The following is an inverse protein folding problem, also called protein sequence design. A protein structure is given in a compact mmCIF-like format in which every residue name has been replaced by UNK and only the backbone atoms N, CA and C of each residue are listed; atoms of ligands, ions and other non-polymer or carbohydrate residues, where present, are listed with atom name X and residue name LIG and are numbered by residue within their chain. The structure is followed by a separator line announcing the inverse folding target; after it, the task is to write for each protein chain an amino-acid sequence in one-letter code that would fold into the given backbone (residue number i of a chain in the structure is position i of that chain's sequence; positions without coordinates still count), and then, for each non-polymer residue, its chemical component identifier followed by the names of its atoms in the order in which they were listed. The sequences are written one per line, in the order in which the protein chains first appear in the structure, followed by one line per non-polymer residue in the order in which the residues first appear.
data_IF_328211188716
#
_entry.id   IF_328211188716
#
_cell.length_a   1.000
_cell.length_b   1.000
_cell.length_c   1.000
_cell.angle_alpha   90.00
_cell.angle_beta   90.00
_cell.angle_gamma   90.00
#
_symmetry.space_group_name_H-M   'P 1'
#
loop_
_entity.id
_entity.type
_entity.pdbx_description
1 polymer ?
#
# COMPACT_ATOMS: atom_id res chain seq x y z
N UNK A 1 -12.00 -29.37 -32.75
CA UNK A 1 -11.64 -30.09 -32.16
C UNK A 1 -10.11 -29.53 -31.66
N UNK A 2 -10.01 -29.49 -30.50
CA UNK A 2 -10.31 -30.05 -29.15
C UNK A 2 -10.99 -29.23 -28.34
N UNK A 3 -12.25 -29.79 -27.56
CA UNK A 3 -13.42 -28.59 -26.44
C UNK A 3 -12.28 -28.69 -25.60
N UNK A 4 -11.27 -27.18 -25.39
CA UNK A 4 -11.04 -27.53 -23.65
C UNK A 4 -12.12 -28.12 -22.73
N UNK A 5 -11.84 -28.74 -22.07
CA UNK A 5 -12.44 -29.69 -20.98
C UNK A 5 -12.03 -28.56 -19.99
N UNK A 6 -13.18 -27.45 -19.37
CA UNK A 6 -13.17 -26.91 -17.84
C UNK A 6 -12.73 -27.88 -17.09
N UNK A 7 -11.90 -28.28 -16.75
CA UNK A 7 -12.09 -28.92 -15.52
C UNK A 7 -12.22 -28.16 -14.21
N UNK A 8 -13.72 -28.42 -13.97
CA UNK A 8 -14.10 -27.51 -12.41
C UNK A 8 -13.02 -27.79 -11.50
N UNK A 9 -12.97 -26.35 -11.29
CA UNK A 9 -11.10 -26.59 -10.43
C UNK A 9 -12.59 -26.63 -8.77
N UNK A 10 -12.22 -27.93 -8.31
CA UNK A 10 -13.03 -28.14 -6.94
C UNK A 10 -12.31 -27.33 -5.89
N UNK A 11 -13.05 -26.91 -4.91
CA UNK A 11 -12.49 -25.49 -3.90
C UNK A 11 -11.86 -26.88 -3.45
N UNK A 12 -10.89 -26.06 -2.97
CA UNK A 12 -9.73 -27.06 -1.66
C UNK A 12 -11.16 -27.31 -0.43
N UNK A 13 -10.85 -28.22 -0.07
CA UNK A 13 -11.25 -28.68 1.10
C UNK A 13 -11.18 -27.97 2.75
N UNK A 14 -11.75 -28.02 3.72
CA UNK A 14 -11.05 -27.20 4.85
C UNK A 14 -9.80 -27.46 5.19
N UNK A 15 -9.70 -28.92 5.04
CA UNK A 15 -7.69 -29.61 5.66
C UNK A 15 -7.05 -29.05 4.55
N UNK A 16 -7.23 -28.48 3.35
CA UNK A 16 -6.46 -28.81 2.43
C UNK A 16 -5.78 -27.25 2.52
N UNK A 17 -6.58 -26.49 2.81
CA UNK A 17 -6.60 -24.91 2.71
C UNK A 17 -4.73 -24.31 3.91
N UNK A 18 -4.23 -24.67 4.52
CA UNK A 18 -3.63 -24.04 5.43
C UNK A 18 -1.94 -24.17 4.27
N UNK A 19 -1.99 -25.79 3.71
CA UNK A 19 -1.06 -25.71 2.68
C UNK A 19 -1.16 -25.24 1.77
N UNK A 20 -2.24 -24.85 0.78
CA UNK A 20 -2.85 -23.61 0.01
C UNK A 20 -2.34 -22.51 0.15
N UNK A 21 -3.17 -22.04 1.12
CA UNK A 21 -2.55 -20.90 1.51
C UNK A 21 -0.98 -20.52 1.18
N UNK A 22 -0.18 -21.67 2.24
CA UNK A 22 1.37 -21.67 2.36
C UNK A 22 1.86 -22.20 0.98
N UNK A 23 1.41 -22.39 -0.06
CA UNK A 23 2.02 -22.71 -1.31
C UNK A 23 3.15 -21.69 -1.71
N UNK A 24 2.73 -20.21 -1.49
CA UNK A 24 3.70 -19.27 -2.16
C UNK A 24 3.06 -17.80 -1.11
N UNK A 25 4.03 -16.99 -0.51
CA UNK A 25 3.90 -16.02 -0.04
C UNK A 25 3.08 -14.78 -0.42
N UNK A 26 3.22 -14.52 -1.50
CA UNK A 26 1.79 -13.61 -2.18
C UNK A 26 0.59 -13.94 -1.54
N UNK A 27 -0.13 -15.62 -1.72
CA UNK A 27 -1.25 -15.97 -1.72
C UNK A 27 -1.56 -15.82 -0.46
N UNK A 28 -0.72 -16.26 0.75
CA UNK A 28 -1.37 -16.23 2.02
C UNK A 28 -1.13 -14.59 2.42
N UNK A 29 -0.49 -13.69 2.06
CA UNK A 29 -0.22 -12.65 2.56
C UNK A 29 -1.58 -11.41 1.74
N UNK A 30 -1.53 -11.80 0.51
CA UNK A 30 -2.50 -10.84 -0.31
C UNK A 30 -4.10 -11.47 0.36
N UNK A 31 -4.43 -12.23 0.63
CA UNK A 31 -5.66 -12.72 1.19
C UNK A 31 -6.14 -12.30 2.77
N UNK A 32 -4.46 -11.98 3.58
CA UNK A 32 -4.69 -11.36 4.57
C UNK A 32 -4.67 -9.74 4.68
N UNK A 33 -4.07 -9.07 3.62
CA UNK A 33 -4.58 -7.81 3.03
C UNK A 33 -5.42 -7.63 2.51
N UNK A 34 -6.44 -8.48 1.57
CA UNK A 34 -7.46 -8.36 0.93
C UNK A 34 -8.75 -7.90 2.21
N UNK A 35 -8.98 -8.54 3.25
CA UNK A 35 -9.26 -8.90 4.36
C UNK A 35 -8.95 -7.52 5.27
N UNK A 36 -7.76 -7.29 5.58
CA UNK A 36 -7.82 -5.84 6.14
C UNK A 36 -8.10 -4.70 5.38
N UNK A 37 -7.75 -4.55 4.02
CA UNK A 37 -8.67 -3.51 3.20
C UNK A 37 -10.15 -3.29 3.76
N UNK A 38 -10.80 -4.30 4.40
CA UNK A 38 -12.14 -4.18 4.07
C UNK A 38 -12.15 -3.76 5.88
N UNK A 39 -11.78 -4.52 6.48
CA UNK A 39 -11.82 -4.31 8.06
C UNK A 39 -11.38 -2.69 8.89
N UNK A 40 -9.97 -2.45 8.08
CA UNK A 40 -9.81 -1.32 8.41
C UNK A 40 -10.11 -0.45 8.18
N UNK A 41 -11.27 0.00 7.08
CA UNK A 41 -11.89 0.76 6.49
C UNK A 41 -13.63 0.73 7.09
N UNK A 42 -14.03 -0.63 7.46
CA UNK A 42 -15.00 -0.86 8.04
C UNK A 42 -15.17 -0.32 9.26
N UNK A 43 -13.88 -0.31 10.66
CA UNK A 43 -13.64 0.16 11.65
C UNK A 43 -13.91 2.05 11.53
N UNK A 44 -12.97 2.53 10.00
CA UNK A 44 -12.63 3.92 10.40
C UNK A 44 -14.17 4.21 9.66
N UNK A 45 -15.34 3.71 9.05
CA UNK A 45 -16.44 4.24 8.66
C UNK A 45 -17.29 4.52 9.51
N UNK A 46 -17.41 3.55 10.53
CA UNK A 46 -18.27 3.07 11.94
C UNK A 46 -17.66 4.41 12.66
N UNK A 47 -16.52 4.63 13.00
CA UNK A 47 -15.71 5.53 13.71
C UNK A 47 -16.01 7.06 13.52
N UNK A 48 -16.44 7.29 12.06
CA UNK A 48 -16.04 8.24 11.20
C UNK A 48 -17.88 8.82 11.13
N UNK A 49 -18.91 7.50 10.90
CA UNK A 49 -20.09 7.38 11.16
C UNK A 49 -20.56 8.34 12.95
N UNK A 50 -19.98 7.86 13.79
CA UNK A 50 -20.26 8.18 15.15
C UNK A 50 -19.61 9.66 15.20
N UNK A 51 -18.82 9.50 14.94
CA UNK A 51 -18.59 11.50 14.95
C UNK A 51 -19.18 12.45 13.73
N UNK A 52 -20.04 11.60 13.09
CA UNK A 52 -20.81 12.72 12.29
C UNK A 52 -22.38 12.76 12.78
N UNK A 53 -22.79 11.46 13.20
CA UNK A 53 -24.15 11.50 13.48
C UNK A 53 -24.50 10.97 14.32
N UNK A 54 -23.20 10.96 16.11
CA UNK A 54 -23.46 9.80 17.14
C UNK A 54 -24.04 9.00 16.57
N UNK A 55 -22.93 7.55 17.79
CA UNK A 55 -23.64 6.11 17.64
C UNK A 55 -23.32 5.62 18.97
N UNK A 56 -24.65 5.54 20.01
CA UNK A 56 -24.41 5.05 21.01
C UNK A 56 -24.10 3.91 21.89
N UNK A 57 -23.29 3.84 22.47
CA UNK A 57 -22.66 2.71 22.75
C UNK A 57 -21.73 2.45 21.61
N UNK A 58 -20.97 2.78 21.42
CA UNK A 58 -19.65 2.44 20.07
C UNK A 58 -18.48 2.88 20.87
N UNK A 59 -17.58 1.83 21.50
CA UNK A 59 -16.54 1.77 22.45
C UNK A 59 -15.90 2.69 21.61
N UNK A 60 -14.69 3.97 22.10
CA UNK A 60 -14.14 4.83 21.62
C UNK A 60 -12.30 4.04 21.74
N UNK A 61 -11.26 4.30 20.77
CA UNK A 61 -10.28 3.83 20.94
C UNK A 61 -9.27 4.41 21.78
N UNK A 62 -8.31 3.67 22.41
CA UNK A 62 -7.18 4.48 23.65
C UNK A 62 -6.53 5.42 23.27
N UNK A 63 -6.34 6.07 21.80
CA UNK A 63 -5.10 6.66 21.20
C UNK A 63 -6.35 7.61 20.11
N UNK A 64 -5.82 8.72 19.63
CA UNK A 64 -6.98 9.15 18.51
C UNK A 64 -6.96 8.54 17.56
N UNK A 65 -8.33 8.42 17.10
CA UNK A 65 -8.88 7.45 16.10
C UNK A 65 -8.17 7.99 14.76
N UNK A 66 -8.23 8.88 14.53
CA UNK A 66 -7.25 9.46 13.17
C UNK A 66 -5.60 8.84 13.06
N UNK A 67 -5.31 8.80 14.29
CA UNK A 67 -3.76 7.96 14.60
C UNK A 67 -3.85 6.73 14.25
N UNK A 68 -4.72 5.91 14.75
CA UNK A 68 -5.41 4.66 14.77
C UNK A 68 -5.96 4.35 13.48
N UNK A 69 -6.12 4.68 12.38
CA UNK A 69 -6.38 5.04 11.04
C UNK A 69 -5.05 5.17 10.07
N UNK A 70 -4.32 5.50 10.57
CA UNK A 70 -3.47 6.28 10.00
C UNK A 70 -2.21 4.54 9.83
N UNK A 71 -1.95 4.18 11.44
CA UNK A 71 -1.14 3.33 11.77
C UNK A 71 -1.60 2.00 11.24
N UNK A 72 -2.94 1.41 11.55
CA UNK A 72 -3.43 0.05 10.86
C UNK A 72 -3.49 0.00 9.50
N UNK A 73 -3.48 1.02 8.55
CA UNK A 73 -3.59 1.32 7.20
C UNK A 73 -1.81 0.71 6.53
N UNK A 74 -0.89 2.28 6.98
CA UNK A 74 0.61 2.38 6.50
C UNK A 74 1.13 0.74 7.33
N UNK A 75 1.22 0.19 8.77
CA UNK A 75 1.64 -0.98 9.19
C UNK A 75 1.20 -2.24 8.82
N UNK A 76 0.06 -2.45 8.91
CA UNK A 76 -0.89 -3.50 8.93
C UNK A 76 -1.44 -4.15 7.45
N UNK A 77 -1.98 -2.93 6.86
CA UNK A 77 -2.78 -3.19 5.45
C UNK A 77 -2.05 -3.11 4.76
N UNK A 78 -1.48 -1.73 3.72
CA UNK A 78 -0.15 -2.10 3.19
C UNK A 78 0.67 -2.93 2.93
N UNK A 79 1.60 -3.27 3.95
CA UNK A 79 2.36 -4.40 4.65
C UNK A 79 2.32 -5.67 3.89
N UNK A 80 1.29 -6.18 4.11
CA UNK A 80 0.84 -7.71 4.10
C UNK A 80 0.81 -7.47 2.34
N UNK A 81 0.14 -6.84 1.42
CA UNK A 81 0.95 -6.59 0.23
C UNK A 81 2.47 -6.36 -0.41
N UNK A 82 2.90 -5.59 0.45
CA UNK A 82 4.43 -5.40 0.58
C UNK A 82 4.88 -6.53 0.29
N UNK A 83 5.16 -7.20 1.76
CA UNK A 83 5.78 -8.46 1.74
C UNK A 83 5.38 -9.56 1.07
N UNK A 84 3.83 -9.72 0.61
CA UNK A 84 3.66 -10.60 -0.30
C UNK A 84 4.08 -10.78 -1.72
N UNK A 85 4.42 -9.31 -2.14
CA UNK A 85 4.94 -9.03 -3.29
C UNK A 85 6.49 -9.60 -3.22
N UNK A 86 7.00 -8.53 -2.20
CA UNK A 86 8.98 -8.63 -1.95
C UNK A 86 9.50 -10.44 -1.53
N UNK A 87 8.79 -10.57 -0.98
CA UNK A 87 8.97 -12.13 -0.47
C UNK A 87 8.66 -13.10 -1.68
N UNK A 88 7.92 -12.48 -2.68
CA UNK A 88 8.06 -13.41 -4.04
C UNK A 88 9.08 -12.95 -5.10
N UNK A 89 9.39 -11.71 -5.48
CA UNK A 89 9.97 -11.10 -6.27
C UNK A 89 11.67 -10.90 -5.69
N UNK A 90 11.78 -10.90 -4.32
CA UNK A 90 13.40 -10.73 -4.03
C UNK A 90 14.28 -11.57 -4.60
N UNK A 91 13.71 -13.35 -4.39
CA UNK A 91 14.82 -14.07 -5.10
C UNK A 91 14.65 -13.95 -6.66
N UNK A 92 13.76 -13.71 -6.97
CA UNK A 92 13.82 -13.51 -8.41
C UNK A 92 14.69 -12.28 -9.42
N UNK A 93 14.75 -11.14 -8.73
CA UNK A 93 14.95 -9.85 -9.15
C UNK A 93 16.99 -10.61 -9.28
N UNK A 94 16.85 -11.25 -8.50
CA UNK A 94 18.62 -11.81 -8.00
C UNK A 94 19.09 -13.03 -8.34
N UNK A 95 18.31 -13.91 -9.40
CA UNK A 95 18.47 -14.95 -9.92
C UNK A 95 18.23 -15.96 -8.92
N UNK A 96 17.92 -15.97 -7.48
CA UNK A 96 18.23 -16.97 -6.66
C UNK A 96 16.72 -17.98 -6.15
N UNK A 97 16.99 -19.20 -5.99
CA UNK A 97 15.92 -20.12 -5.31
C UNK A 97 14.77 -19.43 -4.53
N UNK A 98 13.35 -20.14 -4.80
CA UNK A 98 12.16 -19.32 -4.04
C UNK A 98 12.50 -19.71 -2.70
N UNK A 99 12.02 -18.53 -1.63
CA UNK A 99 11.78 -19.37 -0.58
C UNK A 99 10.44 -20.16 0.20
N UNK A 100 11.63 -21.24 0.90
CA UNK A 100 10.09 -22.19 1.27
C UNK A 100 9.13 -21.14 2.60
N UNK A 101 8.34 -21.93 2.79
CA UNK A 101 6.91 -21.52 3.70
C UNK A 101 7.43 -21.02 5.01
N UNK A 102 8.66 -21.59 5.63
CA UNK A 102 9.58 -21.26 6.71
C UNK A 102 9.57 -20.11 7.27
N UNK A 103 9.73 -18.74 5.83
CA UNK A 103 10.62 -17.92 5.90
C UNK A 103 8.78 -16.71 5.77
N UNK A 104 8.12 -17.06 5.06
CA UNK A 104 6.84 -16.31 4.70
C UNK A 104 5.82 -16.25 5.88
N UNK A 105 5.74 -17.86 5.80
CA UNK A 105 4.25 -17.88 6.84
C UNK A 105 4.67 -17.37 8.43
N UNK A 106 5.92 -17.29 9.10
CA UNK A 106 5.81 -16.28 10.10
C UNK A 106 5.71 -14.48 10.19
N UNK A 107 6.00 -14.07 8.89
CA UNK A 107 5.55 -12.95 8.65
C UNK A 107 4.32 -12.54 8.25
N UNK A 108 3.59 -13.25 7.41
CA UNK A 108 2.50 -13.14 7.94
C UNK A 108 1.98 -13.42 9.04
N UNK A 109 1.79 -14.04 9.76
CA UNK A 109 1.29 -14.80 11.01
C UNK A 109 1.45 -13.39 11.76
N UNK A 110 2.65 -13.00 12.60
CA UNK A 110 2.75 -11.68 13.10
C UNK A 110 2.28 -10.50 12.35
N UNK A 111 2.36 -9.94 11.32
CA UNK A 111 1.87 -8.88 10.44
C UNK A 111 0.50 -9.12 10.60
N UNK A 112 -0.45 -9.74 9.98
CA UNK A 112 -1.53 -10.38 10.42
C UNK A 112 -2.13 -10.13 11.50
N UNK A 113 -1.66 -10.97 12.74
CA UNK A 113 -2.06 -11.25 13.95
C UNK A 113 -1.86 -9.67 14.49
N UNK A 114 -0.58 -9.21 14.72
CA UNK A 114 -0.60 -8.17 14.91
C UNK A 114 -1.52 -7.06 14.64
N UNK A 115 -1.75 -7.06 13.40
CA UNK A 115 -3.02 -6.19 12.76
C UNK A 115 -3.87 -6.27 13.18
N UNK A 116 -5.16 -7.66 13.24
CA UNK A 116 -5.91 -8.25 14.11
C UNK A 116 -6.02 -7.80 15.63
N UNK A 117 -4.93 -7.91 16.37
CA UNK A 117 -5.05 -7.59 17.24
C UNK A 117 -5.35 -6.32 17.94
N UNK A 118 -4.40 -5.42 17.17
CA UNK A 118 -4.69 -4.06 17.12
C UNK A 118 -5.75 -3.17 16.76
N UNK A 119 -6.39 -4.22 15.60
CA UNK A 119 -7.76 -3.82 15.35
C UNK A 119 -8.83 -4.19 16.51
N UNK A 120 -8.91 -5.53 17.21
CA UNK A 120 -9.66 -5.37 18.28
C UNK A 120 -9.42 -4.86 19.29
N UNK A 121 -8.20 -4.33 19.84
CA UNK A 121 -7.71 -3.75 20.71
C UNK A 121 -8.38 -2.07 20.47
N UNK A 122 -8.43 -1.72 19.30
CA UNK A 122 -9.00 -0.12 18.88
C UNK A 122 -11.07 -0.37 19.28
N UNK A 123 -11.44 -1.56 20.00
CA UNK A 123 -12.74 -1.44 20.37
C UNK A 123 -12.62 -2.07 21.71
N UNK A 124 -12.00 -0.84 22.60
CA UNK A 124 -11.98 -0.50 23.83
C UNK A 124 -10.81 -1.82 25.22
N UNK A 125 -10.13 -2.03 24.18
CA UNK A 125 -9.11 -3.28 24.94
C UNK A 125 -7.59 -2.76 24.67
N UNK A 126 -7.25 -1.78 25.18
CA UNK A 126 -5.82 -0.71 25.07
C UNK A 126 -4.68 -2.05 24.53
N UNK A 127 -4.42 -2.88 26.10
CA UNK A 127 -3.58 -3.87 26.09
C UNK A 127 -3.76 -4.89 24.29
N UNK A 128 -4.38 -4.85 24.09
CA UNK A 128 -4.86 -6.14 22.63
C UNK A 128 -3.74 -4.44 21.16
N UNK A 129 -3.82 -3.29 21.32
CA UNK A 129 -3.56 -1.83 20.60
C UNK A 129 -1.41 -2.18 21.29
N UNK A 130 -0.98 -2.54 22.52
CA UNK A 130 0.21 -2.38 22.22
C UNK A 130 0.75 -3.71 21.81
N UNK A 131 -0.12 -5.25 21.97
CA UNK A 131 0.53 -6.19 21.80
C UNK A 131 0.24 -6.55 20.31
N UNK A 132 -0.29 -5.88 19.77
CA UNK A 132 -0.62 -6.20 18.17
C UNK A 132 0.46 -5.28 17.73
N UNK A 133 0.81 -4.19 17.94
CA UNK A 133 2.39 -3.42 17.49
C UNK A 133 3.40 -4.01 17.87
N UNK A 134 3.29 -5.11 19.14
CA UNK A 134 4.62 -5.48 19.01
C UNK A 134 5.20 -6.63 18.05
N UNK A 135 3.89 -7.38 17.95
CA UNK A 135 3.76 -8.49 17.08
C UNK A 135 3.97 -7.92 15.64
N UNK A 136 3.24 -6.86 15.24
CA UNK A 136 3.52 -6.52 14.06
C UNK A 136 5.40 -6.24 13.73
N UNK A 137 5.83 -5.36 14.60
CA UNK A 137 7.61 -4.94 14.46
C UNK A 137 7.92 -6.21 14.66
N UNK A 138 7.49 -7.73 15.38
CA UNK A 138 8.45 -8.77 14.87
C UNK A 138 8.26 -9.42 13.38
N UNK A 139 7.09 -9.27 12.66
CA UNK A 139 6.76 -9.72 11.51
C UNK A 139 8.17 -8.69 10.72
N UNK A 140 7.70 -7.39 10.86
CA UNK A 140 8.70 -6.52 10.04
C UNK A 140 10.08 -7.17 9.74
N UNK A 141 10.82 -7.17 11.41
CA UNK A 141 12.14 -7.59 11.68
C UNK A 141 12.37 -8.93 10.72
N UNK A 142 11.48 -10.01 11.18
CA UNK A 142 11.63 -11.18 10.79
C UNK A 142 11.54 -11.31 8.86
N UNK A 143 10.57 -10.59 8.46
CA UNK A 143 10.76 -9.96 6.95
C UNK A 143 11.72 -9.15 6.18
N UNK A 144 11.91 -8.29 6.93
CA UNK A 144 13.19 -7.29 6.42
C UNK A 144 14.88 -8.27 6.66
N UNK A 145 14.62 -8.81 7.89
CA UNK A 145 16.19 -9.84 8.02
C UNK A 145 16.02 -10.89 6.82
N UNK A 146 15.05 -11.56 6.33
CA UNK A 146 15.24 -12.40 5.29
C UNK A 146 15.41 -11.55 4.11
N UNK A 147 14.56 -10.70 4.12
CA UNK A 147 14.60 -9.74 2.53
C UNK A 147 16.59 -9.20 2.43
N UNK A 148 16.80 -9.03 3.37
CA UNK A 148 18.62 -8.50 3.24
C UNK A 148 19.45 -9.98 3.72
N UNK A 149 19.13 -11.17 3.86
CA UNK A 149 19.79 -11.80 3.59
C UNK A 149 19.62 -12.48 1.95
N UNK A 150 18.78 -12.22 1.51
CA UNK A 150 18.84 -12.48 0.17
C UNK A 150 19.37 -11.72 -0.98
N UNK A 151 19.28 -10.45 -0.51
CA UNK A 151 20.32 -9.42 -1.04
C UNK A 151 21.81 -9.07 -1.02
N UNK A 152 22.13 -9.37 0.35
CA UNK A 152 23.67 -10.10 0.45
C UNK A 152 23.96 -11.08 -0.02
N UNK A 153 23.16 -12.39 -0.04
CA UNK A 153 23.74 -13.81 -1.25
C UNK A 153 23.75 -13.16 -2.43
N UNK A 154 23.15 -11.84 -2.60
CA UNK A 154 23.36 -11.84 -4.29
C UNK A 154 24.36 -10.44 -4.59
N UNK A 155 25.22 -10.02 -3.41
CA UNK A 155 26.16 -9.20 -3.41
C UNK A 155 25.63 -7.95 -3.80
N UNK A 156 24.61 -7.90 -2.86
CA UNK A 156 24.32 -6.21 -2.72
C UNK A 156 24.21 -5.69 -4.46
N UNK A 157 23.60 -6.09 -5.18
CA UNK A 157 23.81 -5.24 -6.95
C UNK A 157 22.60 -4.43 -7.02
N UNK A 158 21.42 -4.92 -6.42
CA UNK A 158 20.13 -4.58 -7.05
C UNK A 158 19.78 -3.15 -5.93
N UNK A 159 19.70 -2.02 -6.89
CA UNK A 159 19.56 -0.65 -5.96
C UNK A 159 18.06 -0.53 -5.40
N UNK A 160 17.32 -1.18 -6.64
CA UNK A 160 15.16 -0.75 -6.36
C UNK A 160 15.62 -2.21 -4.64
N UNK A 161 16.02 -3.16 -4.85
CA UNK A 161 16.40 -4.08 -3.52
C UNK A 161 16.50 -3.54 -2.46
N UNK A 162 17.73 -2.59 -2.78
CA UNK A 162 18.05 -2.13 -1.33
C UNK A 162 17.13 -0.79 -0.86
N UNK A 163 16.90 0.03 -2.06
CA UNK A 163 15.63 1.07 -1.88
C UNK A 163 14.15 -0.10 -0.61
N UNK A 164 13.90 -0.46 -1.52
CA UNK A 164 12.98 -1.68 -0.65
C UNK A 164 13.13 -2.00 1.08
N UNK A 165 14.58 -2.21 0.75
CA UNK A 165 15.14 -2.94 2.48
C UNK A 165 15.40 -1.49 3.17
N UNK A 166 15.96 -0.33 2.70
CA UNK A 166 15.56 0.89 3.46
C UNK A 166 14.64 1.08 4.24
N UNK A 167 13.55 1.18 2.77
CA UNK A 167 11.55 1.74 3.38
C UNK A 167 11.29 0.58 4.26
N UNK A 168 11.93 -0.69 4.28
CA UNK A 168 11.36 -1.78 5.19
C UNK A 168 11.99 -1.35 6.85
N UNK A 169 13.21 -1.00 6.61
CA UNK A 169 13.68 -1.21 7.87
C UNK A 169 13.29 0.35 8.46
N UNK A 170 13.08 1.86 8.18
CA UNK A 170 12.28 2.82 8.14
C UNK A 170 11.36 2.08 8.95
N UNK A 171 10.26 1.45 8.42
CA UNK A 171 9.09 0.80 8.47
C UNK A 171 8.98 0.48 10.11
N UNK A 172 10.24 -0.63 10.54
CA UNK A 172 10.75 -0.86 11.93
C UNK A 172 11.08 0.29 12.79
N UNK A 173 11.63 1.73 12.35
CA UNK A 173 11.83 2.44 13.30
C UNK A 173 10.16 3.10 13.23
N UNK A 174 9.67 3.26 12.17
CA UNK A 174 8.31 3.82 12.86
C UNK A 174 7.45 3.10 13.74
N UNK A 175 7.21 2.10 13.74
CA UNK A 175 6.98 1.04 14.74
C UNK A 175 7.30 0.96 15.77
N UNK A 176 8.83 0.92 15.81
CA UNK A 176 9.86 1.35 17.31
C UNK A 176 9.39 2.83 18.11
N UNK A 177 8.92 4.07 17.12
CA UNK A 177 8.49 4.96 17.35
C UNK A 177 7.07 5.36 18.16
N UNK A 178 5.84 4.28 17.05
CA UNK A 178 4.74 4.15 17.92
C UNK A 178 4.68 3.43 19.10
N UNK A 179 5.30 2.56 19.34
CA UNK A 179 5.43 1.69 20.79
C UNK A 179 5.78 2.25 21.96
N UNK A 180 7.06 3.40 21.30
CA UNK A 180 7.23 4.41 22.36
C UNK A 180 6.35 5.32 22.69
N UNK A 181 5.71 5.57 22.06
CA UNK A 181 4.56 6.51 22.46
C UNK A 181 3.32 5.73 23.09
N UNK A 182 2.90 4.63 22.44
CA UNK A 182 2.09 3.65 23.31
C UNK A 182 2.48 3.11 24.74
N UNK A 183 3.59 3.54 24.92
CA UNK A 183 4.42 2.86 26.25
C UNK A 183 4.74 4.30 26.96
N UNK A 184 4.09 5.74 26.60
CA UNK A 184 3.87 6.62 27.28
C UNK A 184 4.94 7.94 27.19
N UNK A 185 5.59 7.45 26.50
CA UNK A 185 6.36 8.56 25.53
C UNK A 185 5.72 9.80 24.64
N UNK A 186 6.01 10.39 24.54
CA UNK A 186 5.43 11.61 23.62
C UNK A 186 5.05 11.72 22.79
N UNK A 187 3.89 12.30 22.26
CA UNK A 187 3.21 12.34 21.07
C UNK A 187 3.89 13.04 19.74
N UNK A 188 4.99 13.46 19.47
CA UNK A 188 6.02 13.10 18.63
C UNK A 188 6.22 12.08 18.08
N UNK A 189 6.38 11.21 18.86
CA UNK A 189 6.82 9.84 18.69
C UNK A 189 5.99 9.57 17.42
N UNK A 190 4.46 9.00 17.95
CA UNK A 190 2.91 8.68 17.28
C UNK A 190 3.36 9.33 15.94
N UNK A 191 3.20 10.92 15.97
CA UNK A 191 3.65 11.92 14.62
C UNK A 191 5.05 11.42 13.97
N UNK A 192 6.08 10.88 14.59
CA UNK A 192 7.26 10.76 13.36
C UNK A 192 6.73 9.47 13.00
N UNK A 193 6.22 8.39 13.75
CA UNK A 193 5.76 6.68 12.99
C UNK A 193 4.85 6.90 12.07
N UNK A 194 4.07 8.29 12.12
CA UNK A 194 2.76 8.20 10.92
C UNK A 194 3.72 9.03 9.68
N UNK A 195 4.31 9.92 9.63
CA UNK A 195 4.98 10.48 8.57
C UNK A 195 6.15 9.47 8.43
N UNK A 196 6.72 8.35 8.92
CA UNK A 196 7.47 7.37 8.46
C UNK A 196 6.96 6.64 7.88
N UNK A 197 5.95 6.26 8.46
CA UNK A 197 4.90 5.07 7.28
C UNK A 197 4.55 5.58 5.85
N UNK A 198 3.96 6.77 5.76
CA UNK A 198 4.14 7.61 4.79
C UNK A 198 5.17 7.66 3.33
N UNK A 199 5.85 8.37 4.01
CA UNK A 199 7.16 8.70 3.06
C UNK A 199 8.82 7.89 3.31
N UNK A 200 8.83 7.06 4.75
CA UNK A 200 9.40 6.19 5.07
C UNK A 200 9.54 5.25 4.35
N UNK A 201 8.23 4.63 4.35
CA UNK A 201 8.03 3.08 4.22
C UNK A 201 7.00 3.11 2.53
N UNK A 202 6.27 4.00 3.13
CA UNK A 202 5.12 3.33 1.57
C UNK A 202 5.44 3.97 0.51
N UNK A 203 5.80 5.64 0.32
CA UNK A 203 6.06 5.94 -0.89
C UNK A 203 7.41 5.79 -1.59
N UNK A 204 8.66 4.88 -0.85
CA UNK A 204 9.74 4.84 -1.06
C UNK A 204 9.03 3.40 -1.58
N UNK A 205 8.58 2.49 -1.52
CA UNK A 205 8.26 0.97 -1.64
C UNK A 205 7.27 1.23 -2.35
N UNK A 206 6.81 1.88 -2.93
CA UNK A 206 5.23 2.07 -4.09
C UNK A 206 6.14 2.57 -5.06
N UNK A 207 6.53 3.42 -4.91
CA UNK A 207 7.55 4.32 -6.14
C UNK A 207 8.49 3.15 -6.71
N UNK A 208 9.46 3.24 -6.47
CA UNK A 208 10.43 1.82 -6.14
C UNK A 208 10.37 0.43 -7.05
N UNK A 209 8.75 0.16 -6.64
CA UNK A 209 8.35 -1.12 -7.49
C UNK A 209 7.73 -0.63 -8.76
N UNK A 210 7.09 0.82 -8.30
CA UNK A 210 6.42 1.58 -10.14
C UNK A 210 8.15 1.62 -10.79
N UNK A 211 8.65 2.15 -10.59
CA UNK A 211 10.04 2.32 -11.08
C UNK A 211 10.34 1.35 -11.93
N UNK A 212 10.85 0.20 -11.33
CA UNK A 212 11.12 -1.41 -11.59
C UNK A 212 10.77 -1.52 -12.65
N UNK A 213 8.73 -1.82 -12.24
CA UNK A 213 7.85 -2.85 -12.67
C UNK A 213 7.36 -1.96 -14.01
N UNK A 214 6.76 -0.68 -13.64
CA UNK A 214 5.74 0.07 -15.11
C UNK A 214 6.58 0.43 -16.33
N UNK A 215 8.17 0.71 -16.23
CA UNK A 215 8.64 0.44 -17.46
C UNK A 215 8.63 -1.05 -18.22
N UNK A 216 9.30 -2.02 -17.29
CA UNK A 216 9.25 -3.75 -17.99
C UNK A 216 8.28 -4.03 -18.08
N UNK A 217 7.27 -3.85 -17.68
CA UNK A 217 5.61 -4.22 -18.26
C UNK A 217 5.15 -3.25 -19.45
N UNK A 218 5.64 -2.45 -19.60
CA UNK A 218 5.51 -1.67 -20.82
C UNK A 218 6.39 -1.73 -21.99
N UNK A 219 7.79 -2.31 -21.70
CA UNK A 219 8.91 -2.99 -22.73
C UNK A 219 8.17 -4.55 -23.44
N UNK A 220 7.52 -4.97 -22.35
CA UNK A 220 7.31 -6.43 -22.81
C UNK A 220 5.34 -5.86 -23.72
N UNK A 221 4.93 -5.29 -23.76
CA UNK A 221 3.74 -5.13 -24.57
C UNK A 221 3.99 -4.23 -25.61
N UNK A 222 5.04 -3.14 -25.73
CA UNK A 222 4.98 -2.51 -26.60
C UNK A 222 6.02 -2.17 -27.49
N UNK A 223 5.71 -2.63 -28.68
CA UNK A 223 6.72 -3.17 -29.85
C UNK A 223 7.75 -1.59 -29.61
N UNK A 224 8.70 -1.65 -30.01
CA UNK A 224 9.86 -0.62 -29.81
C UNK A 224 9.87 0.44 -28.79
N UNK A 225 9.75 0.17 -27.92
CA UNK A 225 9.64 0.91 -26.38
C UNK A 225 10.94 1.03 -25.71
N UNK A 226 11.43 1.92 -25.65
CA UNK A 226 12.74 2.47 -24.83
C UNK A 226 12.29 2.30 -23.18
N UNK A 227 12.76 1.37 -22.33
CA UNK A 227 12.48 1.51 -21.08
C UNK A 227 13.68 2.19 -20.45
N UNK A 228 12.88 3.54 -19.81
CA UNK A 228 13.49 4.71 -19.19
C UNK A 228 13.17 4.32 -17.65
N UNK A 229 14.38 4.03 -17.03
CA UNK A 229 15.22 4.25 -15.45
C UNK A 229 16.19 4.21 -15.06
N UNK A 230 16.33 5.64 -15.14
CA UNK A 230 17.43 6.43 -14.46
C UNK A 230 18.10 6.14 -13.21
N UNK A 231 19.12 6.01 -13.28
CA UNK A 231 19.84 5.41 -11.87
C UNK A 231 19.51 6.54 -10.83
N UNK A 232 19.40 7.97 -11.12
CA UNK A 232 19.19 9.28 -10.47
C UNK A 232 18.33 9.22 -9.56
N UNK A 233 17.18 8.51 -9.97
CA UNK A 233 15.84 8.85 -9.87
C UNK A 233 15.50 8.90 -7.94
N UNK A 234 15.87 7.35 -7.61
CA UNK A 234 16.09 6.55 -6.57
C UNK A 234 16.80 7.42 -5.43
N UNK A 235 17.78 7.78 -5.39
CA UNK A 235 18.76 8.47 -4.58
C UNK A 235 17.93 9.98 -4.43
N UNK A 236 17.74 10.55 -5.64
CA UNK A 236 17.12 11.89 -5.56
C UNK A 236 15.78 12.09 -4.62
N UNK A 237 15.08 11.20 -5.02
CA UNK A 237 13.40 11.10 -4.76
C UNK A 237 14.01 10.23 -2.62
N UNK A 238 14.85 9.84 -2.94
CA UNK A 238 15.03 9.80 -1.26
C UNK A 238 15.12 10.91 -0.47
N UNK A 239 16.35 11.55 -0.84
CA UNK A 239 16.69 12.63 0.01
C UNK A 239 15.64 13.46 0.00
N UNK A 240 14.72 13.98 -0.78
CA UNK A 240 13.47 14.58 -0.97
C UNK A 240 12.77 14.16 -0.25
N UNK A 241 11.95 12.96 -0.17
CA UNK A 241 11.17 12.55 0.61
C UNK A 241 11.35 12.80 2.54
N UNK A 242 13.08 12.33 2.72
CA UNK A 242 13.59 12.31 4.25
C UNK A 242 12.91 13.90 4.76
N UNK A 243 13.70 14.56 3.37
CA UNK A 243 13.45 16.35 3.69
C UNK A 243 12.24 17.05 4.08
N UNK A 244 11.00 15.89 3.09
CA UNK A 244 9.51 16.12 3.34
C UNK A 244 9.14 15.63 4.92
N UNK A 245 9.45 14.07 5.34
CA UNK A 245 9.07 13.89 6.33
C UNK A 245 10.13 14.49 7.71
N UNK A 246 11.02 14.95 7.51
CA UNK A 246 11.78 15.60 8.05
C UNK A 246 11.38 17.10 8.65
N UNK A 247 10.91 17.73 7.44
CA UNK A 247 10.60 18.90 8.12
C UNK A 247 9.16 19.04 8.59
N UNK A 248 8.07 18.07 7.78
CA UNK A 248 6.90 17.99 8.78
C UNK A 248 7.24 17.46 10.11
N UNK A 249 7.66 16.63 10.36
CA UNK A 249 7.88 15.85 11.83
C UNK A 249 8.59 17.03 12.80
N UNK A 250 9.06 18.05 12.21
CA UNK A 250 9.89 19.59 13.23
C UNK A 250 8.89 20.55 13.17
N UNK A 251 7.88 20.24 11.99
CA UNK A 251 6.84 21.81 12.31
C UNK A 251 7.32 22.85 11.16
N UNK A 252 8.57 22.38 10.26
CA UNK A 252 8.89 23.58 9.28
C UNK A 252 8.23 23.43 8.36
N UNK A 253 7.04 23.90 7.99
CA UNK A 253 6.06 23.93 7.17
C UNK A 253 6.46 24.86 6.09
N UNK A 254 6.90 26.22 6.75
CA UNK A 254 7.53 27.11 5.52
C UNK A 254 8.36 26.98 5.27
N UNK A 255 9.35 25.95 5.16
CA UNK A 255 10.36 25.34 4.03
C UNK A 255 10.20 24.17 3.42
N UNK A 256 8.93 23.38 3.49
CA UNK A 256 8.29 22.17 2.86
C UNK A 256 8.64 22.83 0.75
N UNK A 257 8.05 23.43 0.66
CA UNK A 257 8.14 23.64 -0.79
C UNK A 257 9.53 23.01 -1.36
N UNK A 258 10.42 23.67 -0.84
CA UNK A 258 11.75 23.31 -1.18
C UNK A 258 12.32 22.11 -1.30
N UNK A 259 11.71 21.26 -0.71
CA UNK A 259 11.61 19.39 -1.42
C UNK A 259 10.34 19.13 -1.72
N UNK A 260 9.05 19.62 -2.34
CA UNK A 260 7.88 19.25 -2.21
C UNK A 260 7.85 19.44 -3.77
N UNK A 261 8.35 21.03 -4.75
CA UNK A 261 7.99 21.24 -5.93
C UNK A 261 9.16 20.61 -6.23
N UNK A 262 10.80 19.62 -5.97
CA UNK A 262 11.18 19.19 -6.95
C UNK A 262 10.76 17.83 -6.54
N UNK A 263 10.00 17.27 -5.67
CA UNK A 263 8.93 15.97 -5.95
C UNK A 263 8.15 16.00 -6.77
N UNK A 264 7.26 17.24 -6.62
CA UNK A 264 6.61 16.98 -8.10
C UNK A 264 7.01 17.04 -9.50
N UNK A 265 8.02 17.73 -9.36
CA UNK A 265 8.90 17.57 -10.93
C UNK A 265 9.20 16.26 -11.23
N UNK A 266 9.84 15.94 -10.53
CA UNK A 266 10.67 14.40 -10.55
C UNK A 266 9.70 13.23 -10.82
N UNK A 267 8.26 13.11 -10.03
CA UNK A 267 7.28 12.52 -10.14
C UNK A 267 6.53 13.04 -11.47
N UNK A 268 6.60 13.65 -11.87
CA UNK A 268 5.56 14.26 -12.88
C UNK A 268 6.99 13.95 -14.45
N UNK A 269 7.73 14.04 -14.13
CA UNK A 269 9.03 13.95 -14.99
C UNK A 269 8.78 12.02 -15.62
N UNK A 270 8.90 11.28 -14.44
CA UNK A 270 8.37 9.74 -14.76
C UNK A 270 6.96 9.67 -14.97
N UNK A 271 6.08 10.27 -14.62
CA UNK A 271 4.94 10.15 -15.58
C UNK A 271 4.61 10.46 -17.18
N UNK A 272 5.55 11.22 -17.84
CA UNK A 272 5.45 11.61 -19.36
C UNK A 272 6.82 10.32 -19.66
N UNK A 273 7.54 10.37 -19.13
CA UNK A 273 8.96 9.58 -19.49
C UNK A 273 8.37 8.04 -19.98
N UNK A 274 7.85 7.83 -19.46
CA UNK A 274 6.86 6.10 -18.81
C UNK A 274 6.05 6.05 -20.08
N UNK A 275 5.56 7.09 -21.15
CA UNK A 275 4.87 7.16 -22.37
C UNK A 275 3.70 6.79 -22.21
N UNK A 276 2.96 7.08 -21.13
CA UNK A 276 1.47 6.10 -20.94
C UNK A 276 0.45 6.31 -22.39
N UNK A 277 0.63 7.02 -22.83
CA UNK A 277 0.17 6.90 -24.31
C UNK A 277 -0.01 6.16 -25.53
N UNK A 278 1.68 5.56 -25.25
CA UNK A 278 1.77 3.75 -25.73
C UNK A 278 1.58 2.76 -25.37
N UNK A 279 1.17 3.06 -23.81
CA UNK A 279 1.23 2.10 -22.98
C UNK A 279 -0.21 1.83 -22.39
N UNK A 280 -1.36 2.44 -22.93
CA UNK A 280 -3.21 2.19 -22.50
C UNK A 280 -3.60 1.09 -23.18
N UNK A 281 -2.60 -0.25 -24.21
CA UNK A 281 -3.59 -1.60 -23.64
C UNK A 281 -2.51 -2.35 -23.87
N UNK A 282 -2.56 -3.38 -22.95
CA UNK A 282 -4.09 -3.89 -22.24
C UNK A 282 -4.50 -2.96 -21.42
N UNK A 283 -5.59 -3.55 -20.96
CA UNK A 283 -6.02 -2.77 -19.90
C UNK A 283 -5.41 -2.79 -18.61
N UNK A 284 -4.97 -3.85 -18.11
CA UNK A 284 -3.97 -4.02 -16.85
C UNK A 284 -2.83 -3.18 -16.94
N UNK A 285 -2.60 -2.85 -17.68
CA UNK A 285 -1.15 -1.59 -18.39
C UNK A 285 -1.84 -0.64 -17.98
N UNK A 286 -2.47 0.12 -18.68
CA UNK A 286 -3.34 0.94 -18.25
C UNK A 286 -3.49 1.32 -17.35
N UNK A 287 -4.13 1.26 -16.38
CA UNK A 287 -4.91 0.88 -15.04
C UNK A 287 -3.40 1.45 -14.53
N UNK A 288 -2.10 0.47 -14.19
CA UNK A 288 -1.46 0.90 -13.69
C UNK A 288 -0.67 2.47 -13.70
N UNK A 289 -0.57 2.80 -15.23
CA UNK A 289 -0.17 4.18 -15.78
C UNK A 289 -1.08 5.08 -14.78
N UNK A 290 -2.61 4.90 -14.95
CA UNK A 290 -3.44 5.32 -14.60
C UNK A 290 -3.26 5.49 -12.79
N UNK A 291 -2.89 4.96 -12.35
CA UNK A 291 -2.97 4.82 -10.83
C UNK A 291 -1.30 5.32 -10.49
N UNK A 292 -0.30 5.62 -11.35
CA UNK A 292 0.92 6.26 -11.30
C UNK A 292 0.69 7.83 -11.63
N UNK A 293 -0.25 8.45 -12.17
CA UNK A 293 -0.46 9.68 -12.40
C UNK A 293 -1.23 10.20 -10.92
N UNK A 294 -1.97 9.31 -10.02
CA UNK A 294 -2.08 10.09 -8.62
C UNK A 294 -0.67 10.76 -8.12
N UNK A 295 0.49 9.96 -8.22
CA UNK A 295 1.78 10.43 -7.54
C UNK A 295 1.86 12.00 -7.93
N UNK A 296 2.36 12.28 -9.41
CA UNK A 296 2.56 13.75 -9.45
C UNK A 296 1.40 14.83 -8.99
N UNK A 297 0.19 14.50 -9.25
CA UNK A 297 -1.02 15.22 -8.78
C UNK A 297 -0.95 15.27 -7.29
N UNK A 298 -0.87 14.08 -6.48
CA UNK A 298 -0.66 14.55 -5.31
C UNK A 298 0.47 15.60 -4.74
N UNK A 299 1.80 15.65 -4.94
CA UNK A 299 2.80 16.39 -5.25
C UNK A 299 2.72 17.45 -5.20
N UNK A 300 1.75 17.87 -6.76
CA UNK A 300 1.11 19.10 -7.19
C UNK A 300 0.32 19.91 -6.28
N UNK A 301 -0.78 19.04 -5.63
CA UNK A 301 -1.09 19.89 -4.65
C UNK A 301 -0.17 19.85 -3.27
N UNK A 302 0.74 18.98 -2.67
CA UNK A 302 1.56 19.46 -1.44
C UNK A 302 2.38 20.85 -2.52
N UNK A 303 3.22 21.10 -3.16
CA UNK A 303 3.87 21.79 -3.43
C UNK A 303 2.99 23.07 -3.57
N UNK A 304 1.98 23.38 -3.82
CA UNK A 304 0.86 24.39 -4.05
C UNK A 304 0.09 24.65 -2.85
N UNK A 305 0.09 23.55 -2.37
CA UNK A 305 -0.05 24.05 -0.62
C UNK A 305 1.07 24.51 0.30
N UNK A 306 2.48 24.70 0.30
CA UNK A 306 3.60 24.73 0.44
C UNK A 306 3.75 25.85 0.06
N UNK A 307 3.77 26.32 -0.85
CA UNK A 307 4.23 27.64 -1.88
C UNK A 307 3.17 28.55 -1.32
N UNK A 308 1.77 28.18 -0.88
CA UNK A 308 0.68 28.76 -0.72
C UNK A 308 1.01 29.42 1.53
N UNK A 309 1.36 28.39 1.88
CA UNK A 309 1.55 28.39 3.40
C UNK A 309 3.24 29.09 3.48
N UNK A 310 3.82 29.24 2.59
CA UNK A 310 5.14 30.20 2.47
C UNK A 310 4.78 31.33 2.61
N UNK A 311 3.84 31.57 1.29
CA UNK A 311 3.63 33.66 0.89
C UNK A 311 2.66 34.08 2.51
N UNK A 312 1.45 33.24 2.47
CA UNK A 312 0.20 33.40 3.11
C UNK A 312 -0.14 33.53 4.34
N UNK A 313 0.53 32.07 5.13
CA UNK A 313 0.45 31.28 6.64
C UNK A 313 -0.83 30.25 6.30
N UNK A 314 -1.41 30.17 5.11
CA UNK A 314 -2.69 29.20 5.04
C UNK A 314 -2.57 27.76 4.41
N UNK A 315 -3.05 27.03 4.83
CA UNK A 315 -3.11 25.54 4.69
C UNK A 315 -4.54 25.41 3.98
N UNK A 316 -4.09 25.99 2.43
CA UNK A 316 -5.46 25.42 1.87
C UNK A 316 -6.00 24.36 1.40
N UNK A 317 -5.68 23.44 1.67
CA UNK A 317 -5.91 21.65 1.01
C UNK A 317 -5.88 20.82 2.09
N UNK A 318 -5.41 21.22 3.57
CA UNK A 318 -5.44 20.62 4.89
C UNK A 318 -4.81 19.22 4.05
N UNK A 319 -5.97 17.70 4.29
CA UNK A 319 -5.29 16.53 4.01
C UNK A 319 -5.62 15.97 3.09
N UNK A 320 -5.94 17.00 1.95
CA UNK A 320 -6.18 16.56 0.51
C UNK A 320 -4.96 15.74 -0.49
N UNK A 321 -3.60 16.57 -0.16
CA UNK A 321 -2.62 16.25 -0.89
C UNK A 321 -2.08 14.66 -0.19
N UNK A 322 -2.52 14.17 0.86
CA UNK A 322 -2.27 13.01 1.61
C UNK A 322 -3.10 11.87 1.01
N UNK A 323 -4.23 12.29 0.67
CA UNK A 323 -5.57 11.27 0.42
C UNK A 323 -5.48 11.18 -1.09
N UNK A 324 -5.18 12.18 -2.14
CA UNK A 324 -4.46 11.82 -3.28
C UNK A 324 -3.63 10.98 -3.36
N UNK A 325 -2.82 10.84 -2.46
CA UNK A 325 -1.25 9.87 -2.32
C UNK A 325 -2.12 8.50 -1.82
N UNK A 326 -2.91 8.68 -1.29
CA UNK A 326 -3.18 7.50 -0.08
C UNK A 326 -4.02 6.85 -1.01
N UNK A 327 -5.16 7.03 -1.42
CA UNK A 327 -6.28 6.72 -1.91
C UNK A 327 -6.13 6.52 -3.39
N UNK A 328 -5.54 7.50 -3.89
CA UNK A 328 -5.26 8.12 -5.47
C UNK A 328 -4.30 6.81 -6.37
N UNK A 329 -2.85 7.05 -5.53
CA UNK A 329 -1.87 6.29 -5.60
C UNK A 329 -2.14 5.23 -5.57
N UNK A 330 -1.56 4.80 -3.80
CA UNK A 330 -1.26 3.82 -3.55
C UNK A 330 -3.02 2.74 -3.38
N UNK A 331 -3.88 3.05 -3.41
CA UNK A 331 -4.84 2.40 -3.29
C UNK A 331 -5.31 1.81 -4.68
N UNK A 332 -5.27 2.70 -5.74
CA UNK A 332 -5.39 2.38 -7.20
C UNK A 332 -4.01 1.37 -7.44
N UNK A 333 -3.07 1.84 -7.03
CA UNK A 333 -1.71 1.15 -7.37
C UNK A 333 -1.61 -0.15 -6.95
N UNK A 334 -2.61 -0.82 -5.70
CA UNK A 334 -2.64 -1.66 -4.97
C UNK A 334 -3.90 -2.50 -5.75
N UNK A 335 -4.86 -2.25 -6.29
CA UNK A 335 -5.65 -2.81 -7.08
C UNK A 335 -5.18 -3.35 -8.54
N UNK A 336 -4.37 -2.00 -9.08
CA UNK A 336 -3.63 -2.55 -10.58
C UNK A 336 -2.96 -3.46 -10.22
N UNK A 337 -1.63 -4.01 -9.45
CA UNK A 337 -0.54 -4.58 -9.04
C UNK A 337 -1.22 -5.55 -8.90
N UNK A 338 -1.51 -5.58 -7.70
CA UNK A 338 -2.46 -6.74 -7.24
C UNK A 338 -3.51 -7.83 -7.94
N UNK A 339 -4.36 -7.16 -9.16
CA UNK A 339 -4.30 -7.91 -10.12
C UNK A 339 -3.76 -8.33 -10.72
N UNK A 340 -2.66 -7.91 -11.40
CA UNK A 340 -1.83 -8.13 -12.38
C UNK A 340 -1.00 -9.79 -11.60
N UNK A 341 -1.05 -8.88 -10.42
CA UNK A 341 -0.25 -10.70 -9.47
C UNK A 341 -0.78 -11.77 -9.43
N UNK A 342 -1.94 -11.62 -8.96
CA UNK A 342 -2.84 -12.51 -8.82
C UNK A 342 -3.50 -13.51 -10.31
N UNK A 343 -3.58 -12.81 -11.19
CA UNK A 343 -4.23 -13.34 -12.85
C UNK A 343 -2.57 -14.42 -13.03
N UNK A 344 -1.31 -13.54 -12.89
CA UNK A 344 -0.54 -14.13 -13.40
C UNK A 344 0.08 -15.36 -12.30
N UNK A 345 0.00 -15.58 -11.28
CA UNK A 345 0.36 -16.37 -10.21
C UNK A 345 -0.97 -17.52 -9.99
N UNK A 346 -1.91 -17.09 -10.89
CA UNK A 346 -3.05 -18.29 -10.32
C UNK A 346 -3.20 -19.12 -11.78
N UNK A 347 -2.22 -18.62 -12.77
CA UNK A 347 -2.76 -19.21 -14.29
C UNK A 347 -3.88 -18.60 -14.67
N UNK A 348 -4.14 -17.53 -14.80
CA UNK A 348 -5.12 -16.68 -15.42
C UNK A 348 -4.90 -15.64 -16.31
N UNK A 349 -5.48 -15.43 -17.80
CA UNK A 349 -5.05 -14.56 -18.72
C UNK A 349 -5.10 -13.40 -17.78
N UNK A 350 -3.92 -12.42 -18.47
CA UNK A 350 -3.10 -11.13 -17.36
C UNK A 350 -4.25 -10.08 -18.06
N UNK A 351 -5.49 -10.11 -17.53
CA UNK A 351 -5.92 -8.81 -18.15
C UNK A 351 -7.04 -8.24 -17.05
N UNK A 352 -7.44 -6.93 -17.12
CA UNK A 352 -8.38 -6.58 -16.14
C UNK A 352 -9.95 -7.17 -16.40
N UNK A 353 -10.73 -7.66 -15.44
CA UNK A 353 -11.43 -8.34 -15.71
C UNK A 353 -12.81 -7.12 -14.79
N UNK A 354 -14.02 -6.95 -15.35
CA UNK A 354 -15.05 -6.67 -15.08
C UNK A 354 -15.19 -6.08 -13.74
N UNK A 355 -14.97 -6.73 -12.49
CA UNK A 355 -14.66 -6.34 -10.99
C UNK A 355 -13.44 -5.65 -11.03
N UNK A 356 -12.39 -5.87 -11.57
CA UNK A 356 -11.69 -5.61 -11.00
C UNK A 356 -11.28 -3.56 -12.04
N UNK A 357 -11.90 -4.09 -12.68
CA UNK A 357 -12.58 -2.19 -13.40
C UNK A 357 -13.34 -1.48 -12.67
N UNK A 358 -14.59 -2.26 -12.11
CA UNK A 358 -15.19 -1.61 -11.34
C UNK A 358 -14.56 -1.20 -10.15
N UNK A 359 -14.06 -1.76 -9.25
CA UNK A 359 -13.11 -1.26 -8.38
C UNK A 359 -12.28 -0.06 -8.31
N UNK A 360 -11.25 -0.28 -9.73
CA UNK A 360 -11.08 0.45 -10.08
C UNK A 360 -11.32 2.07 -9.88
N UNK A 361 -12.43 1.94 -10.76
CA UNK A 361 -12.98 3.08 -11.56
C UNK A 361 -14.13 3.62 -10.31
N UNK A 362 -14.25 3.00 -9.36
CA UNK A 362 -15.06 3.60 -7.84
C UNK A 362 -14.42 4.24 -7.00
N UNK A 363 -13.21 3.61 -6.96
CA UNK A 363 -11.83 3.93 -6.52
C UNK A 363 -11.07 5.22 -6.64
N UNK A 364 -11.24 6.01 -7.99
CA UNK A 364 -11.04 7.18 -8.34
C UNK A 364 -12.35 7.93 -7.90
N UNK A 365 -13.46 7.41 -8.38
CA UNK A 365 -14.44 8.50 -7.45
C UNK A 365 -14.21 8.91 -5.72
N UNK A 366 -14.00 7.48 -5.05
CA UNK A 366 -13.55 7.28 -3.63
C UNK A 366 -12.18 8.32 -3.25
N UNK A 367 -11.40 8.76 -3.98
CA UNK A 367 -9.95 9.98 -4.17
C UNK A 367 -10.96 10.92 -4.42
N UNK A 368 -11.77 11.50 -5.22
CA UNK A 368 -12.35 12.77 -5.59
C UNK A 368 -13.23 12.97 -4.15
N UNK A 369 -14.37 12.26 -4.04
CA UNK A 369 -14.91 12.59 -2.66
C UNK A 369 -14.14 12.57 -1.18
N UNK A 370 -12.74 12.36 -1.31
CA UNK A 370 -12.03 12.51 -0.30
C UNK A 370 -11.44 13.77 0.10
N UNK A 371 -11.21 14.31 -1.12
CA UNK A 371 -10.40 15.70 -1.59
C UNK A 371 -11.71 16.38 -1.50
N UNK A 372 -12.84 16.32 -1.76
CA UNK A 372 -13.75 16.84 -1.83
C UNK A 372 -14.59 17.19 -0.05
N UNK A 373 -14.07 16.74 0.59
CA UNK A 373 -14.46 16.57 1.87
C UNK A 373 -13.50 17.98 2.47
N UNK A 374 -11.78 18.29 2.34
CA UNK A 374 -11.15 19.35 2.52
C UNK A 374 -11.58 20.73 1.79
N UNK A 375 -12.45 20.72 0.96
CA UNK A 375 -12.91 22.01 0.09
C UNK A 375 -14.38 22.81 1.06
N UNK A 376 -14.07 22.59 1.93
CA UNK A 376 -15.82 22.92 2.73
C UNK A 376 -16.59 22.46 3.05
N UNK A 377 -17.95 22.66 3.22
CA UNK A 377 -18.78 22.25 3.80
C UNK A 377 -19.33 21.12 4.60
N UNK A 378 -20.00 20.34 4.96
CA UNK A 378 -20.10 19.18 6.01
C UNK A 378 -19.19 17.85 5.09
N UNK A 379 -17.77 18.32 5.78
CA UNK A 379 -16.51 17.92 6.04
C UNK A 379 -16.64 16.13 6.48
N UNK A 380 -17.51 16.03 7.54
CA UNK A 380 -17.46 14.82 8.47
C UNK A 380 -18.81 13.94 7.61
N UNK A 381 -19.52 14.60 6.62
CA UNK A 381 -20.50 13.46 6.17
C UNK A 381 -19.79 13.12 4.62
N UNK A 382 -18.85 14.16 3.80
CA UNK A 382 -17.99 13.76 2.93
C UNK A 382 -17.42 12.69 3.00
N UNK A 383 -16.65 12.53 4.42
CA UNK A 383 -15.41 11.69 5.70
C UNK A 383 -16.56 10.01 5.42
N UNK A 384 -17.86 10.67 5.65
CA UNK A 384 -18.92 9.27 5.89
C UNK A 384 -18.49 8.31 4.61
N UNK A 385 -19.11 9.26 3.21
CA UNK A 385 -18.83 8.79 2.14
C UNK A 385 -17.72 8.30 1.48
N UNK A 386 -17.34 8.82 1.36
CA UNK A 386 -16.00 8.35 1.01
C UNK A 386 -15.46 6.97 1.77
N UNK A 387 -15.34 6.72 2.65
CA UNK A 387 -15.38 5.65 3.61
C UNK A 387 -15.85 4.50 3.45
N UNK A 388 -17.04 4.71 3.57
CA UNK A 388 -18.46 3.40 2.69
C UNK A 388 -18.26 3.13 1.25
N UNK A 389 -17.96 4.46 0.42
CA UNK A 389 -17.38 4.30 -0.96
C UNK A 389 -16.37 2.99 -1.32
N UNK A 390 -14.96 3.27 -0.13
CA UNK A 390 -14.32 2.56 -0.30
C UNK A 390 -14.14 0.98 -0.16
N UNK A 391 -15.66 1.29 1.14
CA UNK A 391 -16.14 -0.68 0.75
C UNK A 391 -17.24 -1.24 0.11
N UNK A 392 -17.78 -0.33 -0.30
CA UNK A 392 -18.46 -0.68 -1.67
C UNK A 392 -17.68 -0.90 -2.95
N UNK A 393 -16.34 -0.17 -3.05
CA UNK A 393 -15.16 -0.19 -3.91
C UNK A 393 -14.61 -2.05 -3.98
N UNK A 394 -14.12 -2.18 -2.70
CA UNK A 394 -13.40 -3.32 -2.59
C UNK A 394 -13.78 -4.19 -2.44
N UNK A 395 -14.94 -4.48 -1.59
CA UNK A 395 -15.82 -5.67 -1.42
C UNK A 395 -16.02 -6.87 -2.25
N UNK A 396 -16.52 -5.79 -3.39
CA UNK A 396 -16.51 -7.10 -4.68
C UNK A 396 -15.30 -7.93 -5.50
N UNK A 397 -13.87 -6.88 -5.52
CA UNK A 397 -13.16 -7.03 -5.50
C UNK A 397 -11.89 -8.02 -4.73
N UNK A 398 -12.07 -7.73 -3.46
CA UNK A 398 -11.96 -8.70 -2.07
C UNK A 398 -12.28 -10.17 -2.46
N UNK A 399 -13.32 -10.26 -2.51
CA UNK A 399 -14.18 -11.50 -2.53
C UNK A 399 -13.54 -12.41 -3.74
N UNK A 400 -13.50 -11.77 -4.74
CA UNK A 400 -13.11 -12.41 -6.26
C UNK A 400 -11.87 -12.84 -5.95
N UNK A 401 -10.82 -11.97 -5.31
CA UNK A 401 -9.49 -12.25 -4.67
C UNK A 401 -9.30 -13.35 -4.15
N UNK A 402 -10.35 -13.42 -2.57
CA UNK A 402 -9.78 -14.29 -2.27
C UNK A 402 -9.92 -15.81 -2.60
N UNK A 403 -11.68 -15.86 -3.35
CA UNK A 403 -11.79 -17.03 -4.12
C UNK A 403 -10.91 -17.31 -4.71
N UNK A 404 -10.01 -16.69 -5.90
CA UNK A 404 -8.84 -16.82 -6.30
C UNK A 404 -7.64 -17.64 -5.67
N UNK A 405 -7.09 -16.58 -4.15
CA UNK A 405 -6.39 -17.21 -2.97
C UNK A 405 -6.64 -18.81 -2.48
N UNK A 406 -8.01 -19.08 -2.29
CA UNK A 406 -8.63 -20.33 -2.33
C UNK A 406 -9.05 -22.07 -2.56
N UNK A 407 -8.60 -21.34 -4.23
CA UNK A 407 -9.06 -22.24 -4.81
C UNK A 407 -7.40 -22.87 -5.95
N UNK A 408 -7.66 -23.69 -6.06
CA UNK A 408 -6.30 -24.34 -6.66
C UNK A 408 -5.87 -23.32 -8.08
N UNK A 409 -4.52 -23.38 -8.83
CA UNK A 409 -4.34 -22.38 -9.81
C UNK A 409 -5.38 -22.82 -11.12
N UNK A 410 -5.67 -22.20 -11.69
CA UNK A 410 -6.68 -22.67 -13.35
C UNK A 410 -5.63 -23.37 -13.81
N UNK A 411 -4.55 -23.30 -14.08
CA UNK A 411 -3.54 -24.25 -15.33
C UNK A 411 -2.98 -25.15 -14.65
N UNK A 412 -3.77 -26.12 -13.23
CA UNK A 412 -3.28 -27.26 -12.48
C UNK A 412 -1.62 -27.32 -12.31
N UNK A 413 -0.74 -26.16 -12.50
CA UNK A 413 0.50 -26.16 -11.69
C UNK A 413 0.33 -26.12 -10.45
N UNK A 414 1.44 -26.39 -9.81
CA UNK A 414 1.20 -25.94 -8.58
C UNK A 414 1.59 -24.40 -7.81
N UNK A 415 0.98 -24.32 -7.21
CA UNK A 415 0.46 -23.10 -6.28
C UNK A 415 -0.96 -23.07 -5.97
#
# INVERSE_FOLDING_TARGET
MAESRTSSVKPATFAELPALLASAPHRLLFLAGAIAVLLSMAWWAVELTWMRFGLGGWPQPSIPPGWAHAMVIQYGLFPLFMFGFLLTVFPRWMNLPALSRRHYVPVAASVFGGYVLANVGLVGMPWLVKAGFIVMLAGYLIGTTILGRVLLAAGNRIDHAKSCLLALALGCVGLVAFLVYLFGGPETCALLAIHIGTFGLLLPIFFTVTHRMLPFFSGNVVKDYHVVRPRWSLPVVWVLLLGHLLMEWRGLLAWRWVVDVPLALVFAWHAVAWQPWKAMRPGILAVLHLAFAWLPIAFVLYAVQDVIYATRGELLFMRAPLHALAIGYFGSMLVAMVTRVTMGHSGRPLQMGKIAWLCFALLQIVALLRIRAELGGDVYLWLVIAAYGWLVAFLPWVLRSAWIYLTPRRDGKPG
#
